data_IF_765195815785
#
_entry.id   IF_765195815785
#
_cell.length_a   1.000
_cell.length_b   1.000
_cell.length_c   1.000
_cell.angle_alpha   90.00
_cell.angle_beta   90.00
_cell.angle_gamma   90.00
#
_symmetry.space_group_name_H-M   'P 1'
#
loop_
_entity.id
_entity.type
_entity.pdbx_description
1 polymer ?
#
# COMPACT_ATOMS: atom_id res chain seq x y z
N UNK A 1 -6.85 8.68 -5.69
CA UNK A 1 -5.26 8.74 -5.52
C UNK A 1 -4.47 7.72 -6.35
N UNK A 2 -3.80 7.95 -7.44
CA UNK A 2 -3.09 6.87 -8.00
C UNK A 2 -1.62 6.74 -7.89
N UNK A 3 -1.03 5.43 -7.70
CA UNK A 3 0.27 5.58 -7.78
C UNK A 3 1.45 4.67 -8.79
N UNK A 4 2.31 5.93 -9.70
CA UNK A 4 2.99 5.67 -10.62
C UNK A 4 4.21 5.21 -10.05
N UNK A 5 4.33 3.82 -10.08
CA UNK A 5 5.61 2.77 -9.93
C UNK A 5 6.25 2.65 -10.50
N UNK A 6 7.97 2.18 -10.13
CA UNK A 6 8.90 2.00 -11.14
C UNK A 6 9.16 1.62 -11.96
N UNK A 7 8.75 0.63 -12.28
CA UNK A 7 8.36 -0.49 -13.63
C UNK A 7 7.48 -0.09 -14.29
N UNK A 8 7.32 0.10 -15.52
CA UNK A 8 6.54 0.74 -15.85
C UNK A 8 6.34 2.43 -16.19
N UNK A 9 6.72 2.92 -15.39
CA UNK A 9 6.98 4.84 -15.04
C UNK A 9 7.03 5.45 -16.47
N UNK A 10 5.61 5.72 -16.25
CA UNK A 10 5.14 6.90 -17.66
C UNK A 10 5.81 8.26 -16.94
N UNK A 11 6.12 8.71 -18.06
CA UNK A 11 7.19 9.74 -17.82
C UNK A 11 6.11 11.38 -17.75
N UNK A 12 6.54 12.36 -17.36
CA UNK A 12 5.60 13.69 -17.08
C UNK A 12 4.55 13.26 -16.35
N UNK A 13 4.22 11.93 -15.64
CA UNK A 13 3.74 11.89 -14.94
C UNK A 13 3.87 11.48 -13.34
N UNK A 14 3.71 12.44 -12.29
CA UNK A 14 3.96 12.05 -10.89
C UNK A 14 3.36 10.92 -10.04
N UNK A 15 4.70 10.61 -9.23
CA UNK A 15 4.15 8.97 -8.74
C UNK A 15 3.73 9.03 -7.51
N UNK A 16 2.87 10.09 -7.64
CA UNK A 16 1.66 10.15 -6.67
C UNK A 16 1.07 11.36 -6.99
N UNK A 17 -0.82 11.02 -7.23
CA UNK A 17 -1.66 12.54 -7.22
C UNK A 17 -2.61 12.15 -6.76
N UNK A 18 -3.41 13.22 -5.68
CA UNK A 18 -4.10 13.12 -4.71
C UNK A 18 -5.05 14.26 -5.18
N UNK A 19 -5.97 14.19 -5.87
CA UNK A 19 -7.20 14.80 -5.42
C UNK A 19 -8.03 14.90 -4.15
N UNK A 20 -8.79 15.56 -4.39
CA UNK A 20 -9.33 16.43 -3.00
C UNK A 20 -10.03 18.03 -2.79
N UNK A 21 -10.81 18.05 -2.43
CA UNK A 21 -11.28 19.53 -2.34
C UNK A 21 -11.47 20.62 -3.34
N UNK A 22 -11.56 20.22 -4.76
CA UNK A 22 -11.71 20.54 -6.10
C UNK A 22 -10.32 21.06 -6.55
N UNK A 23 -9.31 20.41 -5.73
CA UNK A 23 -7.85 20.23 -6.10
C UNK A 23 -7.23 19.37 -6.39
N UNK A 24 -6.17 18.67 -6.97
CA UNK A 24 -5.23 17.89 -7.41
C UNK A 24 -3.54 18.16 -6.64
N UNK A 25 -3.54 17.53 -6.06
CA UNK A 25 -1.96 17.61 -5.03
C UNK A 25 -1.14 16.35 -6.23
N UNK A 26 0.48 16.87 -6.49
CA UNK A 26 1.19 16.35 -7.36
C UNK A 26 2.35 16.02 -6.10
N UNK A 27 2.95 14.88 -5.67
CA UNK A 27 3.99 14.19 -5.04
C UNK A 27 4.91 13.69 -6.09
N UNK A 28 6.31 13.69 -6.60
CA UNK A 28 7.12 13.91 -7.41
C UNK A 28 7.90 13.14 -6.27
N UNK A 29 8.99 14.08 -5.27
CA UNK A 29 9.80 13.25 -4.51
C UNK A 29 9.26 12.27 -3.64
N UNK A 30 8.65 11.38 -3.99
CA UNK A 30 8.79 10.11 -3.18
C UNK A 30 9.05 8.38 -3.75
N UNK A 31 9.43 8.21 -2.62
CA UNK A 31 10.01 6.55 -3.02
C UNK A 31 8.89 5.93 -3.99
N UNK A 32 9.06 5.51 -5.07
CA UNK A 32 8.53 4.67 -5.78
C UNK A 32 8.59 3.67 -6.69
N UNK A 33 10.39 3.13 -5.96
CA UNK A 33 10.80 2.16 -6.81
C UNK A 33 11.04 1.13 -5.80
N UNK A 34 10.60 -0.42 -6.77
CA UNK A 34 10.23 -1.36 -5.79
C UNK A 34 11.27 -1.60 -4.43
N UNK A 35 12.24 -1.72 -5.62
CA UNK A 35 14.11 -1.96 -3.85
C UNK A 35 13.84 -0.72 -3.00
N UNK A 36 13.63 0.16 -3.58
CA UNK A 36 13.50 1.46 -2.42
C UNK A 36 12.88 0.90 -1.33
N UNK A 37 11.37 0.76 -1.57
CA UNK A 37 10.08 -0.03 -0.49
C UNK A 37 10.76 -1.32 0.06
N UNK A 38 11.57 -2.45 -0.38
CA UNK A 38 11.85 -2.93 0.62
C UNK A 38 12.86 -3.09 1.24
N UNK A 39 14.02 -1.93 0.95
CA UNK A 39 15.16 -1.19 1.81
C UNK A 39 14.21 -0.49 2.88
N UNK A 40 13.19 0.24 2.90
CA UNK A 40 12.71 0.68 3.77
C UNK A 40 11.66 0.18 4.59
N UNK A 41 11.22 -1.10 4.47
CA UNK A 41 10.53 -1.87 4.85
C UNK A 41 11.07 -2.62 6.27
N UNK A 42 12.43 -3.37 5.63
CA UNK A 42 13.28 -3.70 6.49
C UNK A 42 14.40 -3.10 7.29
N UNK A 43 14.74 -2.14 6.93
CA UNK A 43 14.90 -0.44 7.81
C UNK A 43 13.92 -0.56 8.77
N UNK A 44 12.74 -0.46 9.01
CA UNK A 44 11.60 -0.22 9.77
C UNK A 44 11.41 -1.08 10.46
N UNK A 45 11.60 -2.16 10.25
CA UNK A 45 11.49 -3.60 10.89
C UNK A 45 12.60 -3.89 12.12
N UNK A 46 13.82 -3.74 11.75
CA UNK A 46 15.07 -3.63 12.23
C UNK A 46 14.97 -2.96 13.37
N UNK A 47 14.62 -1.03 13.05
CA UNK A 47 15.22 -0.14 14.20
C UNK A 47 13.68 -0.54 15.13
N UNK A 48 12.92 -1.72 14.96
CA UNK A 48 11.39 -1.83 15.56
C UNK A 48 12.06 -2.83 16.66
N UNK A 49 13.04 -3.96 16.22
CA UNK A 49 13.75 -4.62 17.08
C UNK A 49 14.20 -4.04 18.10
N UNK A 50 15.39 -3.01 17.42
CA UNK A 50 16.26 -2.75 17.79
C UNK A 50 15.55 -1.78 19.38
N UNK A 51 14.51 -0.47 19.02
CA UNK A 51 14.06 0.05 19.78
C UNK A 51 13.01 -0.17 20.63
N UNK A 52 12.31 -1.74 20.47
CA UNK A 52 11.62 -1.93 21.35
C UNK A 52 9.91 -1.53 21.14
N UNK A 53 10.07 -1.35 19.69
CA UNK A 53 8.60 -0.93 19.52
C UNK A 53 7.86 -1.36 18.32
N UNK A 54 6.59 -1.72 18.30
CA UNK A 54 6.06 -2.19 16.85
C UNK A 54 6.55 -1.35 15.47
N UNK A 55 6.69 -2.10 14.29
CA UNK A 55 6.72 -1.55 13.18
C UNK A 55 5.55 -1.15 12.74
N UNK A 56 5.83 -0.24 11.67
CA UNK A 56 4.82 0.97 11.31
C UNK A 56 3.74 0.13 10.58
N UNK A 57 3.81 -1.22 9.98
CA UNK A 57 2.52 -2.20 9.88
C UNK A 57 3.14 -3.17 10.71
N UNK A 58 1.81 -3.39 11.79
CA UNK A 58 2.15 -4.90 12.78
C UNK A 58 1.66 -6.08 11.68
N UNK A 59 1.63 -7.55 12.42
CA UNK A 59 1.13 -8.66 11.69
C UNK A 59 -0.23 -8.67 11.66
N UNK A 60 -1.48 -8.17 12.26
CA UNK A 60 -2.72 -7.75 12.61
C UNK A 60 -2.96 -7.11 11.16
N UNK A 61 -2.73 -5.64 10.81
CA UNK A 61 -2.59 -4.81 10.22
C UNK A 61 -2.05 -5.79 8.79
N UNK A 62 -1.55 -6.45 8.47
CA UNK A 62 -1.43 -7.11 7.60
C UNK A 62 -1.89 -8.40 7.61
N UNK A 63 -2.42 -9.10 8.14
CA UNK A 63 -3.65 -10.13 8.07
C UNK A 63 -5.26 -9.01 7.74
N UNK A 64 -5.21 -7.70 8.38
CA UNK A 64 -6.57 -7.05 7.59
C UNK A 64 -6.76 -6.83 6.42
N UNK A 65 -5.69 -6.30 6.03
CA UNK A 65 -5.11 -6.51 4.74
C UNK A 65 -5.32 -7.45 3.39
N UNK A 66 -4.30 -8.39 4.36
CA UNK A 66 -4.67 -9.71 3.17
C UNK A 66 -6.35 -10.21 3.13
N UNK A 67 -6.76 -9.41 4.18
CA UNK A 67 -8.44 -10.05 4.14
C UNK A 67 -9.42 -9.90 3.04
N UNK A 68 -8.37 -8.21 3.13
CA UNK A 68 -9.44 -7.52 1.93
C UNK A 68 -8.92 -7.67 0.82
N UNK A 69 -7.73 -7.75 0.41
CA UNK A 69 -7.41 -8.06 -1.07
C UNK A 69 -8.60 -10.10 -1.57
N UNK A 70 -8.03 -10.62 -0.49
CA UNK A 70 -8.88 -12.12 -0.14
C UNK A 70 -10.31 -11.52 -0.72
N UNK A 71 -10.97 -11.12 -0.01
CA UNK A 71 -12.51 -10.70 -0.24
C UNK A 71 -12.82 -10.43 -1.58
N UNK A 72 -11.99 -9.55 -1.76
CA UNK A 72 -11.98 -8.63 -3.41
C UNK A 72 -12.27 -10.00 -4.48
N UNK A 73 -10.68 -11.00 -4.01
CA UNK A 73 -11.10 -11.68 -4.96
C UNK A 73 -12.14 -12.66 -4.82
N UNK A 74 -12.92 -12.87 -4.26
CA UNK A 74 -13.80 -13.63 -4.26
C UNK A 74 -15.14 -12.86 -4.78
N UNK A 75 -14.92 -11.16 -4.57
CA UNK A 75 -16.05 -10.63 -5.01
C UNK A 75 -16.33 -10.72 -6.52
N UNK A 76 -14.70 -10.77 -7.05
CA UNK A 76 -14.87 -10.92 -8.50
C UNK A 76 -14.95 -11.80 -8.89
N UNK A 77 -15.01 -13.02 -8.36
CA UNK A 77 -15.17 -14.56 -8.81
C UNK A 77 -16.83 -14.67 -8.43
N UNK A 78 -16.93 -14.25 -7.80
CA UNK A 78 -19.14 -14.89 -7.61
C UNK A 78 -19.68 -13.78 -7.87
N UNK A 79 -19.54 -12.49 -8.23
CA UNK A 79 -20.39 -11.30 -8.67
C UNK A 79 -21.01 -10.77 -7.43
N UNK A 80 -20.62 -10.77 -6.22
CA UNK A 80 -21.33 -10.28 -4.78
C UNK A 80 -20.25 -9.40 -4.25
N UNK A 81 -21.06 -8.66 -3.10
CA UNK A 81 -20.34 -7.99 -2.42
C UNK A 81 -19.75 -9.21 -1.05
N UNK A 82 -18.56 -9.01 -0.78
CA UNK A 82 -17.97 -9.73 0.31
C UNK A 82 -16.66 -8.43 1.30
N UNK A 83 -17.82 -8.69 2.49
CA UNK A 83 -16.81 -8.17 3.63
C UNK A 83 -15.57 -9.30 3.93
N UNK A 84 -14.38 -8.29 4.33
CA UNK A 84 -13.17 -8.63 4.50
C UNK A 84 -13.27 -9.85 6.23
N UNK A 85 -14.28 -9.57 6.94
CA UNK A 85 -15.10 -10.37 8.07
C UNK A 85 -15.17 -11.99 7.28
N UNK A 86 -15.49 -12.26 6.36
CA UNK A 86 -16.17 -13.57 5.77
C UNK A 86 -15.04 -14.48 5.45
N UNK A 87 -13.65 -14.25 5.41
CA UNK A 87 -12.58 -14.30 4.75
C UNK A 87 -11.54 -14.75 6.04
N UNK A 88 -11.73 -13.80 7.46
CA UNK A 88 -10.76 -14.16 8.23
C UNK A 88 -11.13 -14.96 9.25
#
# INVERSE_FOLDING_TARGET
>A
AWVNRGHGKIQEVPSLQVYGDGATHDYEDIASEWDESFILATRDFIEAVREGRSSLLTAEEHRQVLSTALAAQISGREGRAVKPSEVA
#
